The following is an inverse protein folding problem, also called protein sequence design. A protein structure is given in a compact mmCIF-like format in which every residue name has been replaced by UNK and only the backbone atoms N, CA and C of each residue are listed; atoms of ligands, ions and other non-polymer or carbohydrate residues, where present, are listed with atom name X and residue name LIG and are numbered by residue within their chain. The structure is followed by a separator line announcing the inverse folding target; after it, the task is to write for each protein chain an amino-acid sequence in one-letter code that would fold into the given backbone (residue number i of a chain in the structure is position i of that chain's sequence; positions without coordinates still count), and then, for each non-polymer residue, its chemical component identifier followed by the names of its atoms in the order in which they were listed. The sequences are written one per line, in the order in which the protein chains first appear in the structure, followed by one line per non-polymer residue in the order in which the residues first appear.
data_IF_613740181226
#
_entry.id   IF_613740181226
#
_cell.length_a   1.000
_cell.length_b   1.000
_cell.length_c   1.000
_cell.angle_alpha   90.00
_cell.angle_beta   90.00
_cell.angle_gamma   90.00
#
_symmetry.space_group_name_H-M   'P 1'
#
loop_
_entity.id
_entity.type
_entity.pdbx_description
1 polymer ?
#
# COMPACT_ATOMS: atom_id res chain seq x y z
N UNK A 1 4.59 17.20 -5.23
CA UNK A 1 3.75 18.35 -4.61
C UNK A 1 2.47 16.96 -4.38
N UNK A 2 1.99 16.72 -5.27
CA UNK A 2 0.65 15.85 -5.04
C UNK A 2 1.20 14.29 -3.59
N UNK A 3 2.44 13.94 -3.85
CA UNK A 3 2.65 13.12 -2.77
C UNK A 3 1.78 13.30 -1.16
N UNK A 4 2.86 14.52 -1.45
CA UNK A 4 2.76 15.57 0.43
C UNK A 4 1.29 15.76 0.67
N UNK A 5 0.74 16.33 -0.40
CA UNK A 5 -0.79 15.93 -0.66
C UNK A 5 -1.73 15.27 -0.02
N UNK A 6 -1.43 14.04 -0.40
CA UNK A 6 -1.54 12.61 -0.11
C UNK A 6 -1.85 12.31 1.17
N UNK A 7 -0.49 12.21 1.35
CA UNK A 7 0.31 11.99 3.26
C UNK A 7 -0.57 12.85 4.16
N UNK A 8 -0.70 14.33 3.61
CA UNK A 8 -1.13 15.04 4.91
C UNK A 8 -3.44 14.51 4.64
N UNK A 9 -3.95 14.37 3.43
CA UNK A 9 -4.83 13.10 3.29
C UNK A 9 -4.80 12.17 4.26
N UNK A 10 -4.12 10.98 4.26
CA UNK A 10 -3.76 9.91 4.73
C UNK A 10 -3.31 10.52 6.50
N UNK A 11 -3.02 11.86 6.89
CA UNK A 11 -2.65 11.54 8.23
C UNK A 11 -4.29 12.07 8.96
N UNK A 12 -5.27 12.84 7.77
CA UNK A 12 -5.91 13.52 8.73
C UNK A 12 -6.78 12.37 8.43
N UNK A 13 -7.20 11.47 7.60
CA UNK A 13 -8.59 10.94 7.60
C UNK A 13 -8.16 8.90 8.25
N UNK A 14 -7.17 8.99 8.54
CA UNK A 14 -6.48 7.43 8.35
C UNK A 14 -6.26 7.37 10.08
N UNK A 15 -6.55 6.22 11.23
CA UNK A 15 -5.95 6.22 12.21
C UNK A 15 -4.35 5.87 12.05
N UNK A 16 -3.63 6.07 13.66
CA UNK A 16 -2.44 5.88 13.94
C UNK A 16 -2.30 4.29 13.61
N UNK A 17 -2.97 3.23 13.55
CA UNK A 17 -2.78 2.46 13.42
C UNK A 17 -3.65 1.81 12.15
N UNK A 18 -3.79 2.56 11.09
CA UNK A 18 -4.58 1.57 9.73
C UNK A 18 -3.35 1.53 8.39
N UNK A 19 -3.11 0.32 8.32
CA UNK A 19 -1.92 -0.25 7.66
C UNK A 19 -1.96 0.26 6.42
N UNK A 20 -1.39 0.96 5.58
CA UNK A 20 -1.31 1.11 3.90
C UNK A 20 -0.70 0.36 3.25
N UNK A 21 -0.47 -0.10 2.38
CA UNK A 21 -0.31 -0.83 1.13
C UNK A 21 0.53 0.39 0.27
N UNK A 22 1.95 0.28 0.55
CA UNK A 22 2.63 0.79 -0.62
C UNK A 22 3.21 0.19 -1.43
N UNK A 23 4.42 0.87 -2.14
CA UNK A 23 6.10 -0.30 -3.15
C UNK A 23 7.00 -0.39 -1.92
N UNK A 24 7.65 -1.37 -2.03
CA UNK A 24 8.90 -1.37 -0.54
C UNK A 24 9.47 -0.75 -1.21
N UNK A 25 9.77 0.75 -1.74
CA UNK A 25 11.01 1.50 -1.79
C UNK A 25 11.10 2.44 -0.59
N UNK A 26 12.38 2.39 -0.69
CA UNK A 26 13.15 2.82 0.78
C UNK A 26 12.70 4.36 1.00
N UNK A 27 12.58 5.08 -0.50
CA UNK A 27 11.59 6.58 -0.45
C UNK A 27 10.28 6.19 -0.19
N UNK A 28 9.82 5.63 0.28
CA UNK A 28 7.85 5.50 -0.05
C UNK A 28 7.60 7.10 1.06
N UNK A 29 6.84 7.42 0.38
CA UNK A 29 6.74 8.96 0.95
C UNK A 29 5.53 8.54 2.39
N UNK A 30 4.79 7.29 2.25
CA UNK A 30 3.90 6.87 3.14
C UNK A 30 4.58 6.73 4.54
N UNK A 31 5.35 6.05 4.83
CA UNK A 31 6.39 5.97 6.05
C UNK A 31 6.80 7.31 6.47
N UNK A 32 7.58 7.72 5.53
CA UNK A 32 8.42 8.39 5.68
C UNK A 32 7.77 10.23 5.96
N UNK A 33 6.18 10.28 5.76
CA UNK A 33 6.05 11.68 5.68
C UNK A 33 4.55 11.87 7.36
N UNK A 34 3.94 10.34 7.00
CA UNK A 34 2.71 9.98 7.67
C UNK A 34 3.31 9.31 9.10
N UNK A 35 4.12 8.57 9.32
CA UNK A 35 4.38 7.63 10.36
C UNK A 35 3.42 6.19 9.85
N UNK A 36 2.38 6.14 9.13
CA UNK A 36 1.55 4.83 9.49
C UNK A 36 2.36 3.81 9.13
N UNK A 37 1.80 2.81 9.49
CA UNK A 37 2.56 1.22 9.07
C UNK A 37 2.42 0.69 7.65
N UNK A 38 2.89 0.26 7.03
CA UNK A 38 2.82 -0.36 5.52
C UNK A 38 3.53 -2.11 5.70
N UNK A 39 3.03 -2.44 4.61
CA UNK A 39 3.05 -4.23 5.04
C UNK A 39 4.98 -4.71 4.75
N UNK A 40 5.41 -3.72 4.09
CA UNK A 40 6.80 -3.92 3.85
C UNK A 40 7.47 -2.73 3.22
N UNK A 41 8.69 -2.28 4.19
CA UNK A 41 9.39 -1.77 3.07
C UNK A 41 10.85 -2.43 2.43
N UNK A 42 11.82 -1.33 1.94
CA UNK A 42 12.76 -2.51 0.81
C UNK A 42 13.74 -3.00 2.28
N UNK A 43 13.47 -4.90 1.76
CA UNK A 43 14.05 -5.60 2.58
C UNK A 43 15.67 -5.71 2.25
N UNK A 44 16.49 -5.31 1.43
CA UNK A 44 17.29 -4.91 1.24
C UNK A 44 18.57 -4.68 2.13
N UNK A 45 17.98 -3.90 3.20
CA UNK A 45 19.22 -3.48 4.29
C UNK A 45 18.52 -4.28 5.27
N UNK A 46 17.43 -4.92 5.75
CA UNK A 46 17.02 -6.12 6.54
C UNK A 46 18.00 -7.28 6.46
N UNK A 47 17.64 -7.44 5.38
CA UNK A 47 18.60 -9.06 5.03
C UNK A 47 19.96 -8.95 5.23
N UNK A 48 20.72 -8.12 5.32
CA UNK A 48 22.08 -8.18 5.43
C UNK A 48 21.84 -8.12 7.14
N UNK A 49 21.35 -8.17 8.15
CA UNK A 49 21.13 -8.50 9.14
C UNK A 49 20.16 -9.21 9.92
N UNK A 50 20.22 -10.43 9.07
CA UNK A 50 19.67 -11.68 9.35
C UNK A 50 18.36 -12.06 9.29
N UNK A 51 17.24 -10.95 8.64
CA UNK A 51 15.89 -10.59 8.76
C UNK A 51 15.37 -10.93 6.85
N UNK A 52 14.25 -12.12 7.08
CA UNK A 52 13.88 -12.38 5.86
C UNK A 52 12.51 -11.84 5.07
N UNK A 53 12.61 -10.58 4.43
CA UNK A 53 11.29 -9.96 4.32
C UNK A 53 10.49 -10.71 2.93
N UNK A 54 11.31 -11.09 2.05
CA UNK A 54 11.13 -11.62 0.60
C UNK A 54 9.85 -12.20 0.73
N UNK A 55 8.94 -12.74 1.59
CA UNK A 55 7.80 -12.98 1.53
C UNK A 55 6.73 -11.78 1.72
N UNK A 56 7.18 -10.97 2.28
CA UNK A 56 6.53 -9.53 2.36
C UNK A 56 6.32 -8.95 1.42
N UNK A 57 7.36 -8.79 0.39
CA UNK A 57 7.57 -8.26 -0.89
C UNK A 57 6.99 -8.97 -1.85
N UNK A 58 6.65 -10.08 -1.93
CA UNK A 58 5.91 -11.16 -2.77
C UNK A 58 4.65 -10.90 -2.60
N UNK A 59 4.18 -10.62 -1.26
CA UNK A 59 2.65 -10.74 -0.82
C UNK A 59 2.34 -9.25 -1.05
N UNK A 60 3.26 -7.90 -1.16
CA UNK A 60 2.64 -6.48 -2.05
C UNK A 60 2.73 -6.72 -2.94
N UNK A 61 3.52 -7.69 -4.22
CA UNK A 61 3.56 -7.82 -5.32
C UNK A 61 2.46 -8.56 -5.67
N UNK A 62 1.48 -9.32 -5.37
CA UNK A 62 0.62 -9.95 -5.45
C UNK A 62 -0.92 -9.27 -5.04
N UNK A 63 -0.80 -8.35 -3.95
CA UNK A 63 -2.03 -7.72 -3.50
C UNK A 63 -2.35 -6.61 -4.58
N UNK A 64 -0.80 -5.90 -5.42
CA UNK A 64 -0.93 -4.88 -6.59
C UNK A 64 -1.44 -6.03 -7.97
N UNK A 65 -0.69 -6.81 -8.18
CA UNK A 65 -0.99 -7.94 -9.41
C UNK A 65 -2.15 -8.48 -9.80
N UNK A 66 -3.07 -8.74 -9.03
CA UNK A 66 -3.96 -9.97 -8.65
C UNK A 66 -4.55 -9.67 -7.30
N UNK A 67 -5.01 -8.36 -6.62
CA UNK A 67 -6.14 -7.78 -5.80
C UNK A 67 -7.11 -8.62 -5.51
N UNK A 68 -7.99 -8.51 -6.50
CA UNK A 68 -9.68 -9.76 -6.39
C UNK A 68 -9.17 -10.98 -5.76
N UNK A 69 -7.82 -11.94 -6.23
CA UNK A 69 -7.32 -13.27 -5.45
C UNK A 69 -6.59 -13.01 -4.24
N UNK A 70 -5.93 -11.68 -4.08
CA UNK A 70 -4.95 -11.66 -2.52
C UNK A 70 -6.00 -11.27 -1.52
N UNK A 71 -7.21 -11.61 -1.56
CA UNK A 71 -8.49 -10.92 -0.44
C UNK A 71 -7.80 -11.24 1.24
N UNK A 72 -7.13 -12.49 1.26
CA UNK A 72 -6.46 -13.21 1.99
C UNK A 72 -5.33 -12.60 2.68
N UNK A 73 -4.65 -11.91 1.78
CA UNK A 73 -3.33 -10.79 2.43
C UNK A 73 -3.96 -9.95 2.62
N UNK A 74 -4.90 -9.00 2.00
CA UNK A 74 -5.59 -7.62 2.95
C UNK A 74 -5.63 -8.11 4.17
N UNK A 75 -6.67 -8.60 4.83
CA UNK A 75 -6.53 -9.43 5.98
C UNK A 75 -5.60 -9.59 6.90
N UNK A 76 -4.55 -10.61 6.52
CA UNK A 76 -3.41 -11.38 7.06
C UNK A 76 -2.99 -10.13 7.45
N UNK A 77 -2.44 -8.76 6.51
CA UNK A 77 -1.67 -7.97 6.96
C UNK A 77 -2.32 -6.36 7.18
N UNK A 78 -3.88 -6.73 7.72
CA UNK A 78 -4.30 -5.48 8.20
C UNK A 78 -4.34 -4.21 7.05
N UNK A 79 -4.52 -4.79 6.14
CA UNK A 79 -3.94 -3.18 4.64
C UNK A 79 -5.96 -2.44 4.95
N UNK A 80 -5.70 -1.38 5.30
CA UNK A 80 -6.69 -0.87 5.54
C UNK A 80 -7.37 0.47 4.15
N UNK A 81 -5.98 0.92 4.01
CA UNK A 81 -5.61 1.85 2.38
C UNK A 81 -4.87 1.12 1.63
N UNK A 82 -4.78 1.81 0.27
CA UNK A 82 -3.80 1.24 -0.45
C UNK A 82 -3.34 2.83 -1.84
N UNK A 83 -1.95 3.34 -1.41
CA UNK A 83 -1.67 4.28 -1.96
C UNK A 83 -0.78 4.01 -3.26
N UNK A 84 -1.10 4.79 -4.43
CA UNK A 84 -1.03 4.71 -5.91
C UNK A 84 -0.32 5.89 -6.44
N UNK A 85 0.96 5.70 -6.91
CA UNK A 85 1.51 6.61 -7.39
C UNK A 85 2.63 5.56 -8.62
N UNK A 86 3.26 6.67 -9.36
CA UNK A 86 4.26 6.14 -10.50
C UNK A 86 5.27 5.52 -9.82
N UNK A 87 5.37 4.96 -8.96
CA UNK A 87 6.46 4.44 -8.45
C UNK A 87 5.61 2.69 -7.77
N UNK A 88 4.34 3.03 -7.92
CA UNK A 88 3.69 1.31 -7.59
C UNK A 88 3.59 0.85 -9.23
N UNK A 89 3.35 1.92 -9.84
CA UNK A 89 2.92 1.80 -11.64
C UNK A 89 4.32 1.19 -12.21
N UNK A 90 5.16 1.79 -11.99
CA UNK A 90 6.77 1.28 -12.18
C UNK A 90 7.36 0.42 -11.89
N UNK A 91 6.99 -0.20 -10.65
CA UNK A 91 7.33 -1.18 -9.69
C UNK A 91 6.31 -2.96 -10.36
N UNK A 92 5.21 -2.64 -10.04
CA UNK A 92 4.46 -3.72 -10.06
C UNK A 92 3.40 -3.58 -11.69
N UNK A 93 3.38 -4.54 -11.99
CA UNK A 93 2.32 -4.94 -13.29
C UNK A 93 0.71 -4.44 -12.19
N UNK A 94 0.49 -3.41 -12.07
CA UNK A 94 -1.07 -2.95 -11.07
C UNK A 94 -1.81 -3.36 -11.58
N UNK A 95 -2.73 -4.35 -11.90
CA UNK A 95 -4.51 -4.42 -12.07
C UNK A 95 -5.67 -3.68 -11.24
N UNK A 96 -5.80 -2.28 -12.02
CA UNK A 96 -6.83 -1.56 -11.55
C UNK A 96 -7.69 -1.87 -11.25
N UNK A 97 -8.08 -3.01 -12.52
CA UNK A 97 -9.83 -3.62 -12.39
C UNK A 97 -10.09 -4.02 -11.14
N UNK A 98 -8.92 -5.49 -10.64
CA UNK A 98 -9.21 -6.06 -9.48
C UNK A 98 -8.98 -5.08 -8.38
N UNK A 99 -8.13 -4.01 -8.38
CA UNK A 99 -8.47 -2.86 -7.18
C UNK A 99 -9.92 -1.98 -7.12
N UNK A 100 -10.44 -2.01 -7.88
CA UNK A 100 -11.74 -1.71 -7.61
C UNK A 100 -12.73 -2.54 -7.38
N UNK A 101 -12.28 -3.83 -6.88
CA UNK A 101 -13.02 -5.14 -6.20
C UNK A 101 -12.85 -5.11 -4.92
N UNK A 102 -11.82 -4.67 -4.94
CA UNK A 102 -11.37 -4.55 -3.12
C UNK A 102 -11.44 -3.31 -2.76
N UNK A 103 -11.03 -2.25 -3.20
CA UNK A 103 -11.32 -0.86 -2.12
C UNK A 103 -12.06 -0.04 -3.42
N UNK A 104 -11.98 1.40 -2.68
CA UNK A 104 -12.32 2.45 -3.56
C UNK A 104 -11.47 3.42 -3.16
N UNK A 105 -11.51 4.13 -4.42
CA UNK A 105 -10.80 6.14 -4.25
C UNK A 105 -11.56 6.83 -3.23
N UNK A 106 -11.18 7.13 -2.41
CA UNK A 106 -11.38 8.39 -1.60
C UNK A 106 -10.55 9.43 -1.89
N UNK A 107 -9.27 9.41 -2.43
CA UNK A 107 -8.47 10.75 -3.11
C UNK A 107 -7.93 10.78 -4.28
N UNK A 108 -7.70 11.62 -4.93
CA UNK A 108 -6.91 11.82 -5.98
C UNK A 108 -6.52 12.77 -6.38
N UNK A 109 -5.55 13.04 -6.79
CA UNK A 109 -4.46 14.13 -7.76
C UNK A 109 -3.15 13.50 -8.40
N UNK A 110 -3.71 14.22 -9.67
CA UNK A 110 -2.64 14.41 -10.83
C UNK A 110 -2.46 12.84 -10.83
N UNK A 111 -1.40 12.28 -10.61
CA UNK A 111 -0.76 10.90 -10.37
C UNK A 111 -0.62 9.75 -9.69
N UNK A 112 -1.27 10.50 -8.46
CA UNK A 112 -1.49 9.77 -7.19
C UNK A 112 -3.19 9.76 -6.55
N UNK A 113 -3.22 8.29 -6.32
CA UNK A 113 -4.52 8.22 -5.16
C UNK A 113 -3.83 6.97 -4.29
N UNK A 114 -5.26 7.87 -3.58
CA UNK A 114 -5.28 7.07 -2.09
C UNK A 114 -6.82 5.83 -2.32
N UNK A 115 -6.90 4.76 -1.97
CA UNK A 115 -7.95 4.06 -1.96
C UNK A 115 -8.38 3.06 -0.20
N UNK A 116 -9.17 3.17 -0.36
CA UNK A 116 -9.84 2.95 1.13
C UNK A 116 -10.35 1.00 0.87
N UNK A 117 -10.00 0.59 1.24
CA UNK A 117 -10.02 -1.05 1.27
C UNK A 117 -11.79 -1.38 1.72
N UNK A 118 -12.46 -1.77 0.99
CA UNK A 118 -13.88 -2.36 1.16
C UNK A 118 -14.00 -3.43 2.96
N UNK A 119 -14.91 -2.98 3.71
CA UNK A 119 -15.11 -3.71 5.09
C UNK A 119 -15.42 -4.79 4.72
N UNK A 120 -16.32 -5.16 3.38
CA UNK A 120 -16.24 -6.76 3.08
C UNK A 120 -14.99 -7.60 2.53
N UNK A 121 -14.05 -6.89 2.69
CA UNK A 121 -12.59 -7.73 2.81
C UNK A 121 -12.34 -8.20 3.79
N UNK A 122 -12.65 -7.63 5.16
CA UNK A 122 -12.55 -8.55 6.58
C UNK A 122 -13.53 -9.26 6.94
N UNK A 123 -14.65 -9.29 6.75
CA UNK A 123 -15.45 -10.01 7.01
C UNK A 123 -15.31 -11.88 6.46
#
# INVERSE_FOLDING_TARGET
ASAVKACRYIEDETTPWDVILTSTAHNSPVPALTGRSIVCGSSSFLYYHGLNYQQNEQDVETMYTSPASAKELFRKYDVNYIYLSNQEYGTYNVDVNGLYEVADVVWQKDDVSVWKVKDAIFE
#
